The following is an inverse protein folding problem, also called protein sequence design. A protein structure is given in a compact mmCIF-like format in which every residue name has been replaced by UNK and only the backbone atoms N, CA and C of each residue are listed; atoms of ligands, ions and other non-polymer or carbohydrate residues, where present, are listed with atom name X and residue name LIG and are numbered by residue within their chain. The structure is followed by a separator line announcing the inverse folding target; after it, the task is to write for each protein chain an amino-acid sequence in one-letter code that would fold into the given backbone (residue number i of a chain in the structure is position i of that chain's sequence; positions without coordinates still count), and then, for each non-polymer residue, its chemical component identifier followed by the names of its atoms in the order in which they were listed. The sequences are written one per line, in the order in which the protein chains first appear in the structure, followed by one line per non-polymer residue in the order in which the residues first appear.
data_IF_593211693944
#
_entry.id   IF_593211693944
#
_cell.length_a   1.000
_cell.length_b   1.000
_cell.length_c   1.000
_cell.angle_alpha   90.00
_cell.angle_beta   90.00
_cell.angle_gamma   90.00
#
_symmetry.space_group_name_H-M   'P 1'
#
loop_
_entity.id
_entity.type
_entity.pdbx_description
1 polymer ?
#
# COMPACT_ATOMS: atom_id res chain seq x y z
N UNK A 1 -5.21 -13.78 34.37
CA UNK A 1 -5.85 -12.71 34.74
C UNK A 1 -5.09 -11.91 33.97
N UNK A 2 -4.89 -11.67 32.29
CA UNK A 2 -4.36 -11.21 31.43
C UNK A 2 -5.57 -10.24 30.51
N UNK A 3 -6.59 -10.64 30.89
CA UNK A 3 -7.69 -9.90 30.20
C UNK A 3 -8.15 -8.42 30.34
N UNK A 4 -8.33 -8.33 31.79
CA UNK A 4 -9.37 -7.15 32.23
C UNK A 4 -8.72 -5.68 32.16
N UNK A 5 -7.27 -5.61 31.99
CA UNK A 5 -6.79 -4.39 31.93
C UNK A 5 -6.33 -3.81 30.27
N UNK A 6 -6.32 -4.67 29.41
CA UNK A 6 -5.81 -4.60 28.02
C UNK A 6 -7.05 -4.30 27.53
N UNK A 7 -8.48 -4.30 27.73
CA UNK A 7 -9.65 -4.03 27.10
C UNK A 7 -10.38 -3.10 28.10
N UNK A 8 -10.01 -3.03 29.34
CA UNK A 8 -10.84 -2.32 30.09
C UNK A 8 -12.22 -2.41 30.52
N UNK A 9 -12.53 -3.99 30.80
CA UNK A 9 -13.89 -4.63 31.19
C UNK A 9 -14.07 -4.26 32.40
N UNK A 10 -14.90 -3.46 32.71
CA UNK A 10 -15.24 -2.96 34.03
C UNK A 10 -16.72 -2.82 34.20
N UNK A 11 -17.65 -2.75 32.90
CA UNK A 11 -18.97 -2.99 32.72
C UNK A 11 -19.20 -3.57 31.55
N UNK A 12 -20.62 -4.65 32.10
CA UNK A 12 -21.04 -5.72 31.62
C UNK A 12 -21.74 -5.22 30.68
N UNK A 13 -22.42 -4.30 30.18
CA UNK A 13 -23.06 -4.15 29.10
C UNK A 13 -22.69 -3.18 27.61
N UNK A 14 -21.44 -2.76 27.29
CA UNK A 14 -21.10 -2.84 26.19
C UNK A 14 -20.19 -1.82 26.42
N UNK A 15 -18.48 -2.63 25.75
CA UNK A 15 -17.50 -1.93 25.65
C UNK A 15 -17.13 -1.31 24.02
N UNK A 16 -16.49 -0.40 23.90
CA UNK A 16 -16.04 0.20 23.07
C UNK A 16 -14.76 0.53 22.80
N UNK A 17 -14.15 -0.13 22.30
CA UNK A 17 -12.41 0.70 22.04
C UNK A 17 -12.13 0.99 21.01
N UNK A 18 -11.42 2.56 20.57
CA UNK A 18 -10.74 3.33 20.02
C UNK A 18 -11.35 4.57 20.08
N UNK A 19 -11.16 5.41 19.17
CA UNK A 19 -11.18 5.34 17.83
C UNK A 19 -9.57 5.00 17.16
N UNK A 20 -9.14 4.14 16.61
CA UNK A 20 -7.50 3.75 16.20
C UNK A 20 -7.45 4.12 14.60
N UNK A 21 -6.15 4.04 14.40
CA UNK A 21 -5.92 4.49 12.69
C UNK A 21 -4.94 3.32 12.26
N UNK A 22 -5.61 2.51 11.58
CA UNK A 22 -4.25 1.75 10.99
C UNK A 22 -3.80 1.86 9.61
N UNK A 23 -2.85 1.91 9.66
CA UNK A 23 -2.04 2.13 8.03
C UNK A 23 -1.49 0.92 7.67
N UNK A 24 -1.41 0.23 6.20
CA UNK A 24 -0.79 -0.75 5.93
C UNK A 24 -0.34 -0.57 4.73
N UNK A 25 1.02 -0.36 4.25
CA UNK A 25 1.75 -0.30 2.79
C UNK A 25 2.47 -1.37 2.33
N UNK A 26 2.37 -1.54 1.26
CA UNK A 26 3.73 -2.97 0.63
C UNK A 26 3.57 -2.26 -0.78
N UNK A 27 4.98 -2.54 -0.98
CA UNK A 27 4.96 -2.39 -2.52
C UNK A 27 6.07 -3.17 -3.06
N UNK A 28 5.81 -3.55 -4.30
CA UNK A 28 6.66 -4.28 -4.78
C UNK A 28 7.81 -3.99 -6.32
N UNK A 29 8.80 -3.49 -6.79
CA UNK A 29 9.29 -3.20 -7.55
C UNK A 29 10.67 -3.83 -8.01
N UNK A 30 11.34 -3.76 -9.14
CA UNK A 30 12.17 -3.77 -9.50
C UNK A 30 13.14 -2.69 -9.67
N UNK A 31 14.58 -2.91 -9.33
CA UNK A 31 15.57 -1.74 -9.73
C UNK A 31 16.77 -2.52 -10.45
N UNK A 32 17.08 -1.42 -11.62
CA UNK A 32 18.43 -1.33 -12.48
C UNK A 32 19.30 -0.68 -12.08
N UNK A 33 20.80 -0.64 -11.25
CA UNK A 33 21.77 -0.21 -10.27
C UNK A 33 22.75 0.06 -11.14
N UNK A 34 23.27 1.53 -11.20
CA UNK A 34 24.77 1.60 -11.84
C UNK A 34 25.79 2.36 -10.52
N UNK A 35 26.36 1.47 -10.17
CA UNK A 35 27.38 2.30 -9.21
C UNK A 35 28.66 2.10 -9.28
N UNK A 36 29.31 3.10 -8.51
CA UNK A 36 30.72 3.38 -8.67
C UNK A 36 31.30 4.21 -7.28
N UNK A 37 31.93 3.61 -7.15
CA UNK A 37 32.98 4.16 -6.27
C UNK A 37 34.36 4.36 -6.18
N UNK A 38 34.77 5.69 -5.91
CA UNK A 38 36.18 5.97 -5.75
C UNK A 38 37.33 5.90 -4.78
N UNK A 39 38.15 5.89 -4.57
CA UNK A 39 39.17 5.71 -3.49
C UNK A 39 40.11 7.07 -4.06
N UNK A 40 39.52 8.24 -2.68
CA UNK A 40 40.32 9.36 -2.87
C UNK A 40 41.60 9.55 -2.41
N UNK A 41 41.94 8.91 -1.13
CA UNK A 41 43.32 8.39 -0.66
C UNK A 41 43.25 7.17 -0.10
N UNK A 42 44.38 6.94 0.64
CA UNK A 42 44.50 5.58 1.61
C UNK A 42 43.25 5.37 2.92
N UNK A 43 42.58 6.90 3.41
CA UNK A 43 41.70 6.90 4.43
C UNK A 43 40.22 7.19 3.58
N UNK A 44 40.05 7.55 2.80
CA UNK A 44 39.00 7.75 2.37
C UNK A 44 38.56 7.29 0.97
N UNK A 45 37.24 6.67 0.74
CA UNK A 45 36.81 6.11 -0.56
C UNK A 45 34.97 6.04 -0.21
N UNK A 46 34.69 7.21 -1.11
CA UNK A 46 33.52 7.39 -1.66
C UNK A 46 32.69 6.64 -3.22
N UNK A 47 31.06 6.38 -2.40
CA UNK A 47 30.51 5.96 -3.73
C UNK A 47 28.70 6.30 -3.69
N UNK A 48 28.58 5.64 -4.94
CA UNK A 48 27.07 6.34 -5.66
C UNK A 48 26.73 5.17 -6.15
N UNK A 49 25.31 5.07 -6.04
CA UNK A 49 24.65 4.61 -6.76
C UNK A 49 23.49 5.09 -7.92
N UNK A 50 23.33 4.93 -8.97
CA UNK A 50 22.05 5.25 -9.57
C UNK A 50 21.10 4.31 -9.85
N UNK A 51 19.73 4.18 -9.20
CA UNK A 51 18.74 3.55 -9.57
C UNK A 51 17.45 3.66 -10.44
N UNK A 52 17.07 2.65 -11.69
CA UNK A 52 15.72 2.76 -11.89
C UNK A 52 14.93 2.45 -11.22
N UNK A 53 14.28 2.63 -10.71
CA UNK A 53 12.75 1.97 -10.08
C UNK A 53 11.85 1.79 -11.13
N UNK A 54 11.37 0.02 -11.56
CA UNK A 54 10.59 -0.39 -12.11
C UNK A 54 9.05 -0.56 -11.28
N UNK A 55 8.37 -0.20 -10.83
CA UNK A 55 7.19 -0.55 -9.52
C UNK A 55 6.42 -1.24 -10.67
N UNK A 56 6.27 -2.55 -10.03
CA UNK A 56 5.15 -3.50 -10.30
C UNK A 56 4.03 -3.80 -9.71
N UNK A 57 3.81 -3.65 -8.43
CA UNK A 57 2.52 -3.57 -7.62
C UNK A 57 2.47 -2.77 -6.42
N UNK A 58 1.85 -2.07 -5.80
CA UNK A 58 1.48 -0.95 -4.65
C UNK A 58 -0.18 -1.56 -3.86
N UNK A 59 0.35 -1.77 -3.18
CA UNK A 59 -1.21 -1.89 -1.82
C UNK A 59 -1.08 -1.15 -0.47
N UNK A 60 -1.93 0.19 -0.38
CA UNK A 60 -1.91 0.58 0.76
C UNK A 60 -3.38 1.13 1.30
N UNK A 61 -3.85 0.66 2.73
CA UNK A 61 -4.74 0.66 2.85
C UNK A 61 -4.65 1.66 4.66
N UNK A 62 -5.38 2.93 4.49
CA UNK A 62 -5.27 3.42 5.63
C UNK A 62 -7.24 3.39 6.13
N UNK A 63 -6.91 3.05 7.63
CA UNK A 63 -8.18 2.48 8.03
C UNK A 63 -8.27 3.85 9.32
N UNK A 64 -9.16 4.91 9.41
CA UNK A 64 -9.24 5.81 9.78
C UNK A 64 -10.44 5.37 10.78
N UNK A 65 -10.67 6.19 12.36
CA UNK A 65 -11.79 6.03 13.00
C UNK A 65 -12.19 4.54 13.21
N UNK A 66 -11.34 3.44 13.27
CA UNK A 66 -11.60 1.81 13.91
C UNK A 66 -11.90 1.70 15.25
N UNK A 67 -12.91 1.06 15.35
CA UNK A 67 -13.68 0.64 16.48
C UNK A 67 -14.04 -0.60 16.65
N UNK A 68 -13.73 -1.36 17.80
CA UNK A 68 -13.99 -2.23 18.40
C UNK A 68 -15.08 -1.89 19.27
N UNK A 69 -16.40 -2.33 19.31
CA UNK A 69 -17.18 -2.75 20.54
C UNK A 69 -17.65 -4.35 20.59
N UNK A 70 -17.77 -4.63 21.85
CA UNK A 70 -17.97 -5.93 22.23
C UNK A 70 -19.02 -6.11 23.34
N UNK A 71 -20.06 -6.72 23.17
CA UNK A 71 -20.66 -6.77 23.94
C UNK A 71 -20.70 -8.62 24.56
N UNK A 72 -21.59 -8.85 25.78
CA UNK A 72 -21.87 -10.55 26.03
C UNK A 72 -22.22 -11.07 24.93
N UNK A 73 -22.99 -10.76 23.66
CA UNK A 73 -23.36 -11.52 22.41
C UNK A 73 -22.68 -11.50 21.16
N UNK A 74 -22.22 -10.11 21.09
CA UNK A 74 -22.06 -9.51 19.70
C UNK A 74 -20.39 -9.17 20.04
N UNK A 75 -19.49 -8.92 18.25
CA UNK A 75 -18.59 -7.98 18.23
C UNK A 75 -18.81 -7.52 17.20
N UNK A 76 -18.73 -5.98 17.27
CA UNK A 76 -18.77 -5.15 16.08
C UNK A 76 -17.34 -4.47 15.55
N UNK A 77 -17.34 -4.53 14.24
CA UNK A 77 -15.55 -3.67 13.94
C UNK A 77 -16.41 -2.78 12.95
N UNK A 78 -16.00 -1.40 13.05
CA UNK A 78 -16.08 -0.49 12.11
C UNK A 78 -14.86 0.04 11.76
N UNK A 79 -15.46 0.88 11.05
CA UNK A 79 -14.02 2.55 10.49
C UNK A 79 -14.88 3.16 10.05
N UNK A 80 -14.05 4.63 10.22
CA UNK A 80 -14.85 5.84 9.78
C UNK A 80 -14.68 5.84 8.09
N UNK A 81 -15.74 6.94 7.57
CA UNK A 81 -15.54 7.08 6.57
C UNK A 81 -14.64 7.45 5.25
N UNK A 82 -13.89 8.26 6.05
CA UNK A 82 -12.17 8.91 5.36
C UNK A 82 -10.98 7.70 5.14
N UNK A 83 -11.64 6.27 5.94
CA UNK A 83 -10.62 4.62 5.01
C UNK A 83 -11.35 4.98 3.71
N UNK A 84 -9.33 4.41 2.81
CA UNK A 84 -9.09 4.40 1.77
C UNK A 84 -8.48 2.79 1.16
N UNK A 85 -8.33 2.63 0.42
CA UNK A 85 -7.46 1.51 -0.11
C UNK A 85 -6.92 2.13 -1.23
N UNK A 86 -5.86 1.94 -1.83
CA UNK A 86 -4.94 2.63 -2.99
C UNK A 86 -4.52 0.63 -3.48
N UNK A 87 -4.56 0.66 -4.61
CA UNK A 87 -3.97 -0.65 -5.27
C UNK A 87 -3.28 0.06 -6.47
N UNK A 88 -1.95 -0.22 -6.74
CA UNK A 88 -1.21 0.38 -8.50
C UNK A 88 -1.16 -1.59 -8.71
N UNK A 89 -1.33 -1.54 -9.73
CA UNK A 89 -0.87 -2.97 -10.49
C UNK A 89 -0.48 -2.73 -12.02
N UNK A 90 -0.26 -3.25 -12.93
CA UNK A 90 -0.16 -3.56 -14.74
C UNK A 90 -1.35 -4.15 -14.74
N UNK A 91 -3.02 -3.65 -14.47
CA UNK A 91 -3.98 -4.16 -14.38
C UNK A 91 -4.86 -3.09 -15.42
N UNK A 92 -5.74 -3.22 -15.81
CA UNK A 92 -6.51 -2.72 -17.12
C UNK A 92 -7.87 -2.07 -15.77
N UNK A 93 -7.16 -1.13 -15.13
CA UNK A 93 -7.93 0.13 -14.11
C UNK A 93 -9.53 0.16 -14.43
N UNK A 94 -9.63 1.01 -15.83
CA UNK A 94 -10.21 1.50 -16.68
C UNK A 94 -11.50 0.28 -16.92
N UNK A 95 -11.48 -0.85 -16.82
CA UNK A 95 -12.52 -2.02 -16.64
C UNK A 95 -12.97 -2.07 -15.60
N UNK A 96 -13.04 -1.59 -14.21
CA UNK A 96 -14.12 -0.89 -13.37
C UNK A 96 -14.65 -0.11 -13.76
N UNK A 97 -16.40 -0.39 -13.86
CA UNK A 97 -17.54 0.91 -14.08
C UNK A 97 -17.11 2.12 -13.19
N UNK A 98 -17.19 2.97 -13.11
CA UNK A 98 -17.21 4.13 -12.49
C UNK A 98 -18.90 4.31 -11.79
N UNK A 99 -18.47 4.12 -10.04
CA UNK A 99 -19.34 4.30 -9.25
C UNK A 99 -20.17 2.97 -8.82
N UNK A 100 -18.85 1.81 -8.87
CA UNK A 100 -19.25 0.29 -8.45
C UNK A 100 -18.74 0.40 -7.04
N UNK A 101 -19.88 0.16 -6.60
CA UNK A 101 -20.04 0.42 -5.19
C UNK A 101 -20.11 -0.75 -4.21
N UNK A 102 -19.67 -1.89 -4.70
CA UNK A 102 -19.51 -3.15 -4.42
C UNK A 102 -18.30 -4.00 -4.95
N UNK A 103 -17.54 -4.51 -4.50
CA UNK A 103 -16.30 -4.86 -5.20
C UNK A 103 -16.66 -6.33 -5.29
N UNK A 104 -17.69 -6.97 -4.72
CA UNK A 104 -17.71 -8.39 -5.50
C UNK A 104 -18.53 -8.39 -7.19
N UNK A 105 -18.85 -7.15 -7.58
CA UNK A 105 -19.26 -7.23 -8.84
C UNK A 105 -18.26 -6.71 -9.86
N UNK A 106 -16.76 -6.89 -9.38
CA UNK A 106 -15.49 -6.87 -10.15
C UNK A 106 -15.49 -7.99 -10.51
N UNK A 107 -15.32 -8.50 -11.68
CA UNK A 107 -15.06 -9.36 -12.64
C UNK A 107 -13.31 -9.64 -12.65
N UNK A 108 -12.86 -9.78 -11.73
CA UNK A 108 -11.10 -9.76 -11.86
C UNK A 108 -10.49 -10.55 -12.94
N UNK A 109 -11.09 -11.11 -13.79
CA UNK A 109 -10.41 -11.94 -15.16
C UNK A 109 -10.61 -10.71 -16.71
N UNK A 110 -11.30 -9.51 -16.16
CA UNK A 110 -11.56 -8.67 -16.68
C UNK A 110 -10.48 -7.22 -16.97
N UNK A 111 -9.77 -7.64 -15.35
CA UNK A 111 -8.21 -6.89 -15.09
C UNK A 111 -7.18 -6.88 -15.44
N UNK A 112 -6.87 -8.33 -15.77
CA UNK A 112 -5.87 -8.95 -16.47
C UNK A 112 -6.10 -8.78 -17.67
N UNK A 113 -7.23 -9.31 -18.59
CA UNK A 113 -7.36 -9.79 -19.99
C UNK A 113 -8.29 -8.78 -20.19
N UNK A 114 -8.65 -7.67 -21.25
CA UNK A 114 -9.22 -7.52 -21.82
C UNK A 114 -9.64 -7.98 -23.21
N UNK A 115 -10.87 -8.58 -23.16
CA UNK A 115 -11.46 -9.61 -24.74
C UNK A 115 -11.39 -8.60 -25.55
N UNK A 116 -11.52 -7.04 -25.60
CA UNK A 116 -11.32 -6.32 -26.70
C UNK A 116 -9.82 -5.84 -27.60
N UNK A 117 -9.04 -6.05 -26.76
CA UNK A 117 -7.41 -6.01 -27.26
C UNK A 117 -7.04 -7.38 -27.55
N UNK A 118 -6.38 -7.56 -28.23
CA UNK A 118 -5.12 -8.38 -28.58
C UNK A 118 -4.63 -9.03 -27.73
N UNK A 119 -4.31 -10.53 -28.24
CA UNK A 119 -3.38 -11.38 -26.93
C UNK A 119 -1.98 -10.81 -27.01
N UNK A 120 -1.56 -10.01 -28.16
CA UNK A 120 -0.10 -8.95 -27.68
C UNK A 120 -0.17 -7.80 -26.64
N UNK A 121 -1.49 -7.22 -26.78
CA UNK A 121 -1.44 -5.90 -26.01
C UNK A 121 -1.55 -6.53 -24.59
N UNK A 122 -2.21 -7.06 -24.32
CA UNK A 122 -2.75 -8.01 -22.77
C UNK A 122 -1.32 -8.51 -22.33
N UNK A 123 -0.34 -9.21 -23.05
CA UNK A 123 0.74 -9.57 -22.62
C UNK A 123 1.34 -8.19 -22.45
N UNK A 124 1.73 -7.70 -23.31
CA UNK A 124 2.39 -6.28 -23.35
C UNK A 124 2.15 -5.21 -22.15
N UNK A 125 0.42 -5.66 -21.64
CA UNK A 125 -0.47 -4.83 -20.35
C UNK A 125 0.55 -5.22 -18.99
N UNK A 126 0.84 -6.86 -19.02
CA UNK A 126 1.45 -7.59 -17.51
C UNK A 126 2.60 -7.31 -17.49
N UNK A 127 3.49 -7.24 -18.68
CA UNK A 127 4.61 -7.09 -18.25
C UNK A 127 5.05 -5.33 -18.47
N UNK A 128 4.38 -4.27 -18.37
CA UNK A 128 4.72 -3.21 -18.21
C UNK A 128 4.74 -2.56 -17.20
N UNK A 129 5.54 -2.43 -16.24
CA UNK A 129 5.54 -1.65 -15.08
C UNK A 129 4.06 -0.39 -15.11
N UNK A 130 3.53 -0.92 -13.52
CA UNK A 130 2.73 -0.23 -13.37
C UNK A 130 2.97 1.39 -12.78
N UNK A 131 4.32 1.52 -12.37
CA UNK A 131 5.05 3.01 -12.32
C UNK A 131 6.80 2.70 -12.28
N UNK A 132 6.89 4.32 -12.59
CA UNK A 132 8.17 4.32 -13.00
C UNK A 132 9.11 5.18 -11.45
N UNK A 133 10.18 5.11 -11.57
CA UNK A 133 10.71 6.09 -10.28
C UNK A 133 12.56 5.92 -10.36
N UNK A 134 13.26 6.78 -9.96
CA UNK A 134 14.68 6.82 -9.60
C UNK A 134 15.02 7.00 -8.10
N UNK A 135 16.02 6.28 -7.81
CA UNK A 135 16.93 6.36 -6.50
C UNK A 135 17.94 6.58 -6.64
N UNK A 136 19.08 6.97 -5.92
CA UNK A 136 20.20 7.61 -5.07
C UNK A 136 20.93 6.86 -3.92
N UNK A 137 21.67 5.93 -3.67
CA UNK A 137 22.37 5.74 -3.02
C UNK A 137 23.57 6.41 -2.63
N UNK A 138 24.25 6.80 -1.58
CA UNK A 138 25.57 7.39 -1.48
C UNK A 138 26.40 6.92 -0.24
N UNK A 139 27.35 6.41 -0.41
CA UNK A 139 28.20 6.30 0.83
C UNK A 139 29.50 6.72 0.84
N UNK A 140 30.07 6.83 2.41
CA UNK A 140 31.93 7.36 2.33
C UNK A 140 32.30 6.06 3.70
N UNK A 141 33.23 5.88 3.37
CA UNK A 141 34.18 4.43 3.81
C UNK A 141 35.52 5.84 4.35
N UNK A 142 35.90 5.93 5.81
CA UNK A 142 37.04 6.33 6.70
C UNK A 142 37.75 5.69 6.83
N UNK A 143 39.09 5.08 6.74
CA UNK A 143 39.93 4.32 7.82
C UNK A 143 41.14 5.53 8.15
N UNK A 144 41.03 5.66 9.69
CA UNK A 144 41.97 6.79 10.40
C UNK A 144 43.06 5.41 10.25
N UNK A 145 43.00 4.61 10.82
CA UNK A 145 44.28 3.42 11.13
C UNK A 145 43.87 2.23 10.10
N UNK A 146 44.52 1.31 10.31
CA UNK A 146 44.62 0.05 9.12
C UNK A 146 43.83 -0.93 9.76
N UNK A 147 43.28 -1.01 10.98
CA UNK A 147 42.60 -2.11 11.44
C UNK A 147 41.22 -1.14 12.08
N UNK A 148 40.80 0.05 11.57
CA UNK A 148 39.78 0.56 11.67
C UNK A 148 39.04 0.87 10.26
N UNK A 149 37.61 0.92 10.21
CA UNK A 149 37.04 1.32 9.51
C UNK A 149 35.74 2.02 10.09
N UNK A 150 35.65 3.16 9.58
CA UNK A 150 33.87 3.47 9.73
C UNK A 150 33.34 4.04 8.73
N UNK A 151 32.08 3.42 8.29
CA UNK A 151 31.24 3.58 6.54
C UNK A 151 29.83 4.08 7.28
N UNK A 152 30.02 5.37 6.69
CA UNK A 152 28.21 5.97 6.43
C UNK A 152 27.64 5.98 5.07
N UNK A 153 26.40 5.90 5.35
CA UNK A 153 25.38 5.38 3.82
C UNK A 153 24.35 5.65 3.96
N UNK A 154 23.62 6.16 3.33
CA UNK A 154 22.28 6.44 2.71
C UNK A 154 21.41 5.62 1.64
N UNK A 155 20.64 4.79 1.66
CA UNK A 155 19.78 4.51 0.31
C UNK A 155 18.41 4.31 0.24
N UNK A 156 18.76 4.29 -1.34
CA UNK A 156 16.97 4.41 -1.34
C UNK A 156 16.04 5.61 -1.41
N UNK A 157 17.38 6.96 -1.50
CA UNK A 157 17.00 8.21 -1.59
C UNK A 157 16.14 8.61 -2.90
N UNK A 158 14.74 8.44 -3.12
CA UNK A 158 13.99 8.39 -3.99
C UNK A 158 12.80 8.39 -4.30
N UNK A 159 11.84 8.23 -5.39
CA UNK A 159 10.73 8.02 -5.41
C UNK A 159 10.17 7.15 -6.82
N UNK A 160 8.62 6.68 -6.61
CA UNK A 160 8.16 5.97 -7.29
C UNK A 160 6.98 6.23 -7.87
N UNK A 161 6.68 7.06 -9.23
CA UNK A 161 5.26 7.56 -9.55
C UNK A 161 4.45 6.46 -10.26
N UNK A 162 3.71 5.78 -9.89
CA UNK A 162 2.34 5.12 -10.12
C UNK A 162 1.57 5.66 -11.13
N UNK A 163 1.26 5.25 -11.89
CA UNK A 163 0.73 5.35 -13.27
C UNK A 163 -0.80 4.77 -13.21
N UNK A 164 -0.70 3.45 -12.80
CA UNK A 164 -2.12 2.66 -13.16
C UNK A 164 -2.04 2.10 -11.84
N UNK A 165 -3.35 2.28 -11.07
CA UNK A 165 -3.91 2.91 -9.97
C UNK A 165 -5.26 2.90 -9.61
N UNK A 166 -5.99 1.97 -8.99
CA UNK A 166 -7.28 2.66 -8.40
C UNK A 166 -7.35 2.77 -6.98
N UNK A 167 -8.28 3.77 -6.52
CA UNK A 167 -8.56 4.21 -5.22
C UNK A 167 -9.81 3.75 -4.62
N UNK A 168 -10.05 3.54 -3.36
CA UNK A 168 -11.50 3.38 -3.31
C UNK A 168 -11.44 3.87 -1.65
N UNK A 169 -12.48 4.75 -1.50
CA UNK A 169 -12.66 4.94 -0.24
C UNK A 169 -13.55 3.85 0.15
N UNK A 170 -13.58 3.21 1.54
CA UNK A 170 -14.08 2.14 2.19
C UNK A 170 -14.57 2.43 3.41
N UNK A 171 -15.79 1.59 3.88
CA UNK A 171 -15.85 1.68 5.25
C UNK A 171 -15.79 0.48 5.63
N UNK A 172 -15.61 -0.26 6.80
CA UNK A 172 -15.58 -1.83 7.01
C UNK A 172 -16.68 -1.64 8.27
N UNK A 173 -17.54 -2.64 7.89
CA UNK A 173 -18.66 -2.82 9.00
C UNK A 173 -18.23 -4.21 9.25
N UNK A 174 -17.91 -4.93 10.46
CA UNK A 174 -17.80 -6.31 10.76
C UNK A 174 -18.85 -6.54 12.09
N UNK A 175 -19.56 -7.33 11.83
CA UNK A 175 -20.47 -8.12 12.89
C UNK A 175 -20.85 -9.29 13.33
N UNK A 176 -20.47 -9.46 14.55
CA UNK A 176 -20.46 -11.10 14.52
C UNK A 176 -21.32 -11.62 16.08
N UNK A 177 -22.06 -12.54 16.12
CA UNK A 177 -23.02 -12.75 17.13
C UNK A 177 -22.70 -13.83 17.61
N UNK A 178 -22.81 -14.29 18.63
CA UNK A 178 -22.59 -15.56 19.24
C UNK A 178 -23.73 -16.85 19.32
N UNK A 179 -24.68 -16.40 18.85
CA UNK A 179 -25.75 -17.40 18.61
C UNK A 179 -26.18 -17.85 17.13
N UNK A 180 -25.10 -17.51 16.79
CA UNK A 180 -25.23 -18.29 15.07
C UNK A 180 -23.88 -17.57 14.46
N UNK A 181 -23.51 -18.14 13.85
CA UNK A 181 -21.85 -17.71 12.75
C UNK A 181 -22.91 -17.07 11.70
N UNK A 182 -23.53 -15.56 12.06
CA UNK A 182 -23.55 -14.88 10.57
C UNK A 182 -22.66 -14.16 10.74
N UNK A 183 -21.63 -14.38 10.05
CA UNK A 183 -20.98 -13.34 9.36
C UNK A 183 -21.71 -12.73 8.42
N UNK A 184 -22.00 -11.36 9.07
CA UNK A 184 -22.13 -10.32 7.84
C UNK A 184 -21.12 -9.10 7.81
N UNK A 185 -20.53 -9.65 6.24
CA UNK A 185 -19.22 -8.59 6.18
C UNK A 185 -20.40 -7.60 4.98
N UNK A 186 -20.04 -6.70 5.55
CA UNK A 186 -20.64 -5.23 4.61
C UNK A 186 -19.80 -4.89 4.27
N UNK A 187 -18.89 -5.05 3.05
CA UNK A 187 -17.50 -3.88 3.25
C UNK A 187 -18.57 -2.97 2.32
N UNK A 188 -18.75 -1.54 2.54
CA UNK A 188 -19.87 -0.87 2.43
C UNK A 188 -19.17 0.88 1.64
N UNK A 189 -19.75 1.01 0.30
CA UNK A 189 -20.04 2.16 -0.43
C UNK A 189 -18.63 3.43 -0.63
N UNK A 190 -17.64 2.15 -1.18
CA UNK A 190 -16.52 3.36 -1.85
C UNK A 190 -16.99 3.43 -3.13
N UNK A 191 -16.62 4.41 -3.98
CA UNK A 191 -16.93 4.55 -5.68
C UNK A 191 -15.47 4.24 -5.74
N UNK A 192 -15.49 2.87 -6.57
CA UNK A 192 -13.93 2.77 -7.28
C UNK A 192 -13.54 3.83 -8.66
N UNK A 193 -13.05 5.28 -8.61
CA UNK A 193 -12.35 5.65 -9.01
C UNK A 193 -11.27 5.43 -10.03
N UNK A 194 -11.16 4.64 -10.81
CA UNK A 194 -10.23 4.60 -12.18
C UNK A 194 -9.44 6.13 -12.17
N UNK A 195 -8.38 6.65 -11.35
CA UNK A 195 -7.99 7.93 -11.83
C UNK A 195 -7.44 7.75 -13.15
N UNK A 196 -7.73 8.60 -14.18
CA UNK A 196 -6.86 8.65 -15.20
C UNK A 196 -5.66 9.35 -15.10
N UNK A 197 -4.35 9.36 -15.96
CA UNK A 197 -3.47 9.59 -15.67
C UNK A 197 -2.95 11.21 -15.58
N UNK A 198 -3.95 11.61 -15.94
CA UNK A 198 -4.44 13.43 -16.33
C UNK A 198 -4.84 13.91 -15.32
N UNK A 199 -4.98 13.22 -13.57
CA UNK A 199 -5.50 14.00 -12.37
C UNK A 199 -4.54 13.78 -11.49
N UNK A 200 -3.66 13.28 -11.92
CA UNK A 200 -2.15 13.27 -10.74
C UNK A 200 -1.40 14.47 -10.70
N UNK A 201 -1.65 15.16 -11.87
CA UNK A 201 -0.37 16.67 -12.09
C UNK A 201 -1.16 17.94 -10.90
N UNK A 202 -2.07 17.52 -10.11
CA UNK A 202 -2.51 19.12 -10.01
C UNK A 202 -3.21 18.65 -8.40
N UNK A 203 -2.41 17.42 -7.60
CA UNK A 203 -2.44 17.37 -6.25
C UNK A 203 -0.82 17.11 -5.64
N UNK A 204 -0.02 17.57 -6.15
CA UNK A 204 1.23 17.43 -6.40
C UNK A 204 1.97 19.19 -5.88
N UNK A 205 1.13 20.00 -5.42
CA UNK A 205 1.77 21.50 -4.86
C UNK A 205 1.46 21.75 -3.10
#
# INVERSE_FOLDING_TARGET
GISSSIFGINNINTQEVGPYTLNLNAMAYTDIALGYSHKINDHWTVGGKLKVLLGQAKVSAALEDLKISSTLDSLKISSGPNSKIYAAAPLYWDNIPNGTNNLDNIETGNLLIDNNKSTKENIMNLITPAGFGAALDLGVTYKPIEQLQITASVTDLGFISWKRHAQADVAVNYHANSLGLDFEYSAYDGSLDGMNSDQLATDAT
#
